data_IF_691367755365
#
_entry.id   IF_691367755365
#
_cell.length_a   1.000
_cell.length_b   1.000
_cell.length_c   1.000
_cell.angle_alpha   90.00
_cell.angle_beta   90.00
_cell.angle_gamma   90.00
#
_symmetry.space_group_name_H-M   'P 1'
#
loop_
_entity.id
_entity.type
_entity.pdbx_description
1 polymer ?
#
# COMPACT_ATOMS: atom_id res chain seq x y z
N UNK A 1 -1.36 -15.51 34.94
CA UNK A 1 -1.36 -14.66 33.35
C UNK A 1 -2.37 -13.91 33.35
N UNK A 2 -1.12 -12.60 33.50
CA UNK A 2 -2.03 -11.30 32.62
C UNK A 2 -2.79 -11.49 31.17
N UNK A 3 -4.02 -11.14 31.31
CA UNK A 3 -4.48 -11.11 29.60
C UNK A 3 -3.93 -10.09 29.63
N UNK A 4 -2.85 -9.88 28.38
CA UNK A 4 -2.87 -8.72 27.75
C UNK A 4 -4.07 -8.24 26.79
N UNK A 5 -4.45 -7.19 27.69
CA UNK A 5 -5.74 -6.16 27.03
C UNK A 5 -5.14 -5.78 26.00
N UNK A 6 -6.01 -6.61 24.65
CA UNK A 6 -5.46 -6.29 23.52
C UNK A 6 -6.09 -4.90 23.11
N UNK A 7 -5.21 -3.72 23.04
CA UNK A 7 -5.04 -2.32 22.83
C UNK A 7 -6.27 -2.42 21.27
N UNK A 8 -7.51 -1.87 21.10
CA UNK A 8 -8.33 -1.82 20.39
C UNK A 8 -7.98 -0.25 19.90
N UNK A 9 -7.92 0.19 18.71
CA UNK A 9 -8.10 1.52 18.17
C UNK A 9 -8.88 1.47 16.82
N UNK A 10 -10.28 1.96 17.04
CA UNK A 10 -11.05 2.10 16.18
C UNK A 10 -11.42 0.40 15.32
N UNK A 11 -11.58 -0.35 16.51
CA UNK A 11 -11.98 -1.75 16.35
C UNK A 11 -10.70 -2.45 15.98
N UNK A 12 -9.26 -1.94 15.70
CA UNK A 12 -8.69 -3.07 15.30
C UNK A 12 -7.52 -2.98 16.19
N UNK A 13 -6.04 -4.27 16.43
CA UNK A 13 -5.20 -4.30 17.64
C UNK A 13 -4.27 -3.31 17.09
N UNK A 14 -3.70 -2.47 18.57
CA UNK A 14 -2.61 -2.17 17.87
C UNK A 14 -1.16 -2.79 18.15
N UNK A 15 -0.60 -3.06 16.84
CA UNK A 15 0.89 -3.46 16.66
C UNK A 15 2.08 -2.88 16.73
N UNK A 16 1.98 -1.72 16.49
CA UNK A 16 2.98 -0.37 16.83
C UNK A 16 2.57 0.66 16.74
N UNK A 17 2.19 1.73 17.31
CA UNK A 17 2.42 2.98 17.60
C UNK A 17 2.96 4.42 16.46
N UNK A 18 3.96 4.47 16.36
CA UNK A 18 5.30 4.99 15.57
C UNK A 18 6.25 4.01 14.83
N UNK A 19 6.15 3.68 13.28
CA UNK A 19 5.00 4.24 12.75
C UNK A 19 3.58 3.28 12.68
N UNK A 20 2.41 3.87 13.09
CA UNK A 20 1.27 3.15 12.96
C UNK A 20 0.99 2.25 12.11
N UNK A 21 0.80 0.72 13.04
CA UNK A 21 0.35 -0.75 12.89
C UNK A 21 -0.61 -0.90 13.41
N UNK A 22 -2.03 -1.51 12.69
CA UNK A 22 -2.99 -2.05 13.35
C UNK A 22 -3.77 -3.45 12.53
N UNK A 23 -3.65 -4.19 13.31
CA UNK A 23 -4.40 -5.93 12.64
C UNK A 23 -5.93 -5.67 12.94
N UNK A 24 -5.99 -6.53 11.98
CA UNK A 24 -7.90 -6.70 12.03
C UNK A 24 -7.95 -7.86 13.12
N UNK A 25 -9.08 -7.78 14.42
CA UNK A 25 -9.30 -8.87 14.73
C UNK A 25 -9.87 -10.05 14.22
N UNK A 26 -9.04 -11.05 13.69
CA UNK A 26 -9.31 -11.92 13.08
C UNK A 26 -10.54 -12.90 13.15
N UNK A 27 -11.18 -12.89 14.65
CA UNK A 27 -11.72 -13.68 15.11
C UNK A 27 -13.56 -12.53 14.68
N UNK A 28 -13.06 -11.55 14.27
CA UNK A 28 -14.52 -10.82 13.54
C UNK A 28 -14.51 -11.22 12.34
N UNK A 29 -13.87 -11.40 11.49
CA UNK A 29 -13.95 -11.99 10.16
C UNK A 29 -15.03 -12.87 9.88
N UNK A 30 -16.34 -11.99 9.38
CA UNK A 30 -17.96 -12.75 9.06
C UNK A 30 -18.11 -12.50 7.76
N UNK A 31 -17.53 -11.91 6.77
CA UNK A 31 -17.53 -11.48 5.57
C UNK A 31 -16.80 -11.80 4.60
N UNK A 32 -16.57 -12.11 2.77
CA UNK A 32 -15.51 -12.47 1.90
C UNK A 32 -15.33 -10.79 1.99
N UNK A 33 -16.09 -9.33 2.08
CA UNK A 33 -15.13 -8.22 2.47
C UNK A 33 -15.19 -7.85 3.18
N UNK A 34 -13.64 -7.47 3.65
CA UNK A 34 -13.52 -6.62 5.49
C UNK A 34 -13.73 -5.61 5.48
N UNK A 35 -14.92 -4.93 6.24
CA UNK A 35 -15.00 -3.67 6.36
C UNK A 35 -13.95 -2.73 6.15
N UNK A 36 -13.87 -1.60 6.00
CA UNK A 36 -12.72 -0.21 5.47
C UNK A 36 -12.27 0.01 7.38
N UNK A 37 -13.58 -0.50 8.66
CA UNK A 37 -13.09 0.03 10.08
C UNK A 37 -12.18 -1.18 10.56
N UNK A 38 -12.10 -2.45 9.81
CA UNK A 38 -11.86 -3.61 10.48
C UNK A 38 -10.50 -4.03 9.28
N UNK A 39 -10.47 -3.87 8.41
CA UNK A 39 -8.91 -3.64 7.12
C UNK A 39 -7.64 -3.15 8.06
N UNK A 40 -6.54 -4.04 7.47
CA UNK A 40 -5.53 -3.68 8.92
C UNK A 40 -4.49 -2.83 8.00
N UNK A 41 -3.88 -1.66 8.76
CA UNK A 41 -2.51 -1.01 8.71
C UNK A 41 -1.27 -1.25 8.77
N UNK A 42 -0.69 -1.50 7.42
CA UNK A 42 1.01 -1.32 7.86
C UNK A 42 1.43 -0.06 7.30
N UNK A 43 1.99 0.59 7.95
CA UNK A 43 2.80 2.14 7.47
C UNK A 43 4.36 1.42 7.92
N UNK A 44 5.57 2.05 6.93
CA UNK A 44 6.86 2.30 7.64
C UNK A 44 7.04 3.89 7.88
N UNK A 45 6.33 4.83 7.56
CA UNK A 45 6.71 6.24 7.66
C UNK A 45 5.09 6.78 8.10
N UNK A 46 5.08 8.06 8.64
CA UNK A 46 4.51 8.69 9.14
C UNK A 46 3.22 8.76 8.41
N UNK A 47 2.01 8.89 8.20
CA UNK A 47 0.67 8.94 6.77
C UNK A 47 1.03 10.05 6.38
N UNK A 48 1.28 10.53 5.56
CA UNK A 48 1.73 11.65 5.04
C UNK A 48 -0.32 12.73 4.81
N UNK A 49 -0.08 13.79 4.91
CA UNK A 49 -1.08 14.72 4.81
C UNK A 49 -1.20 15.08 3.45
N UNK A 50 -2.23 14.81 2.87
CA UNK A 50 -2.29 15.03 0.97
C UNK A 50 -3.70 15.97 0.84
N UNK A 51 -2.77 16.69 1.03
CA UNK A 51 -4.24 18.11 -0.01
C UNK A 51 -4.28 17.67 -1.27
N UNK A 52 -5.91 17.53 -1.70
CA UNK A 52 -6.46 16.63 -2.79
C UNK A 52 -6.49 17.10 -3.94
N UNK A 53 -6.45 19.15 -3.66
CA UNK A 53 -6.48 19.50 -4.73
C UNK A 53 -5.09 20.46 -5.31
N UNK A 54 -4.01 19.66 -4.42
CA UNK A 54 -2.37 19.59 -4.78
C UNK A 54 -1.92 19.07 -5.32
N UNK A 55 -2.84 17.77 -5.18
CA UNK A 55 -2.32 16.03 -5.51
C UNK A 55 -2.09 15.83 -7.34
N UNK A 56 -1.06 15.69 -7.06
CA UNK A 56 -0.26 15.51 -8.79
C UNK A 56 0.52 14.18 -9.00
N UNK A 57 -0.07 12.91 -9.48
CA UNK A 57 0.70 12.03 -9.96
C UNK A 57 1.78 12.25 -11.52
N UNK A 58 3.10 11.71 -11.59
CA UNK A 58 4.12 11.93 -12.27
C UNK A 58 4.33 10.74 -12.96
N UNK A 59 4.23 10.46 -14.18
CA UNK A 59 4.84 9.47 -14.97
C UNK A 59 6.06 9.30 -15.85
N UNK A 60 7.01 9.60 -15.50
CA UNK A 60 8.19 9.72 -15.62
C UNK A 60 9.54 8.74 -16.24
N UNK A 61 10.26 9.00 -16.34
CA UNK A 61 11.35 7.72 -16.58
C UNK A 61 11.42 7.14 -17.37
N UNK A 62 11.41 5.89 -17.94
CA UNK A 62 12.11 5.09 -19.30
C UNK A 62 10.91 4.82 -20.27
N UNK A 63 9.87 6.31 -20.34
CA UNK A 63 9.17 6.43 -21.36
C UNK A 63 9.01 7.63 -22.73
N UNK A 64 8.32 7.72 -23.46
CA UNK A 64 8.84 8.42 -24.52
C UNK A 64 7.89 10.27 -24.09
N UNK A 65 6.72 9.96 -23.76
CA UNK A 65 5.65 11.03 -23.30
C UNK A 65 5.84 10.79 -21.45
N UNK A 66 7.03 11.67 -20.76
CA UNK A 66 6.61 11.83 -19.48
C UNK A 66 5.25 12.93 -19.16
N UNK A 67 4.29 12.72 -18.45
CA UNK A 67 3.30 13.35 -18.02
C UNK A 67 3.08 13.79 -16.27
N UNK A 68 2.28 14.20 -15.98
CA UNK A 68 1.27 14.21 -14.51
C UNK A 68 0.05 14.62 -14.89
N UNK A 69 -0.82 13.67 -14.27
CA UNK A 69 -2.07 14.12 -14.14
C UNK A 69 -2.71 14.91 -12.64
N UNK A 70 -3.03 15.32 -12.43
CA UNK A 70 -4.20 15.88 -11.20
C UNK A 70 -5.58 14.46 -10.40
N UNK A 71 -5.96 14.94 -9.33
CA UNK A 71 -6.76 14.19 -8.99
C UNK A 71 -8.14 14.30 -10.17
N UNK A 72 -8.66 15.18 -10.33
CA UNK A 72 -9.81 15.10 -11.04
C UNK A 72 -9.85 14.41 -12.10
N UNK A 73 -8.95 15.06 -12.80
CA UNK A 73 -8.34 14.22 -14.46
C UNK A 73 -8.04 12.62 -14.20
N UNK A 74 -7.23 12.25 -13.29
CA UNK A 74 -7.74 10.62 -12.79
C UNK A 74 -8.75 10.03 -12.43
N UNK A 75 -9.81 10.88 -12.19
CA UNK A 75 -11.09 10.22 -12.11
C UNK A 75 -12.11 10.22 -13.17
N UNK A 76 -11.69 11.03 -14.06
CA UNK A 76 -11.74 10.89 -15.61
C UNK A 76 -12.04 9.95 -16.41
N UNK A 77 -10.56 9.18 -16.11
CA UNK A 77 -10.33 8.07 -16.74
C UNK A 77 -10.78 6.82 -16.66
N UNK A 78 -11.06 5.65 -17.37
CA UNK A 78 -11.88 4.79 -17.18
C UNK A 78 -11.38 3.82 -16.09
N UNK A 79 -12.03 3.24 -15.18
CA UNK A 79 -12.50 2.49 -13.86
C UNK A 79 -12.76 1.48 -13.40
N UNK A 80 -12.66 0.39 -13.14
CA UNK A 80 -13.17 -0.91 -12.98
C UNK A 80 -12.84 -1.14 -11.25
N UNK A 81 -13.51 -2.05 -10.77
CA UNK A 81 -13.79 -2.20 -9.49
C UNK A 81 -13.84 -3.66 -9.58
N UNK A 82 -12.29 -4.52 -8.51
CA UNK A 82 -12.10 -5.74 -8.30
C UNK A 82 -11.80 -6.14 -7.10
N UNK A 83 -12.26 -6.93 -6.22
CA UNK A 83 -12.39 -7.56 -4.80
C UNK A 83 -10.89 -8.40 -5.07
N UNK A 84 -9.92 -7.63 -3.74
CA UNK A 84 -8.56 -8.13 -4.11
C UNK A 84 -8.09 -8.42 -2.63
N UNK A 85 -7.95 -9.32 -1.72
CA UNK A 85 -6.99 -9.42 -0.81
C UNK A 85 -5.64 -9.03 -0.87
N UNK A 86 -5.15 -8.44 -0.06
CA UNK A 86 -4.20 -7.51 0.47
C UNK A 86 -3.66 -8.44 1.45
N UNK A 87 -2.49 -9.03 1.61
CA UNK A 87 -1.90 -9.89 2.80
C UNK A 87 -0.27 -8.76 3.69
N UNK A 88 -0.29 -8.92 4.14
CA UNK A 88 1.19 -8.50 4.87
C UNK A 88 2.03 -9.41 4.68
N UNK A 89 3.34 -9.57 4.14
CA UNK A 89 4.35 -10.70 4.35
C UNK A 89 4.60 -11.25 5.81
N UNK A 90 4.57 -10.30 6.76
CA UNK A 90 4.94 -10.53 8.28
C UNK A 90 3.87 -11.32 8.69
N UNK A 91 2.56 -11.65 7.93
CA UNK A 91 1.53 -11.63 8.58
C UNK A 91 1.78 -13.18 9.20
N UNK A 92 1.35 -13.73 10.17
CA UNK A 92 2.00 -15.01 11.07
C UNK A 92 2.90 -14.83 11.71
N UNK A 93 3.69 -13.81 11.97
CA UNK A 93 5.09 -13.78 12.38
C UNK A 93 5.44 -13.99 14.00
N UNK A 94 4.03 -13.46 14.47
CA UNK A 94 4.45 -13.63 16.27
C UNK A 94 4.22 -15.45 16.86
N UNK A 95 4.01 -16.38 15.53
CA UNK A 95 3.90 -17.73 15.65
C UNK A 95 5.05 -18.24 15.08
N UNK A 96 6.45 -17.68 14.88
CA UNK A 96 7.54 -18.42 14.34
C UNK A 96 8.73 -18.63 15.43
N UNK A 97 9.43 -19.50 15.35
CA UNK A 97 10.18 -20.04 16.46
C UNK A 97 11.32 -20.34 15.79
N UNK A 98 12.39 -19.71 16.28
CA UNK A 98 12.77 -18.66 17.45
C UNK A 98 12.00 -16.98 16.65
N UNK A 99 11.40 -16.37 18.17
CA UNK A 99 10.90 -14.81 17.11
C UNK A 99 12.00 -14.31 16.74
N UNK A 100 11.77 -14.05 15.62
CA UNK A 100 12.21 -12.76 14.54
C UNK A 100 11.75 -11.47 14.76
N UNK A 101 13.01 -10.83 14.39
CA UNK A 101 12.19 -9.15 14.19
C UNK A 101 11.18 -8.33 13.87
N UNK A 102 10.97 -7.32 13.57
CA UNK A 102 9.89 -6.66 12.96
C UNK A 102 8.37 -6.81 13.44
N UNK A 103 7.17 -6.39 13.30
CA UNK A 103 6.33 -5.91 13.80
C UNK A 103 5.70 -7.22 14.39
N UNK A 104 5.34 -7.68 14.97
CA UNK A 104 4.34 -9.02 15.82
C UNK A 104 3.40 -9.30 15.59
N UNK A 105 2.80 -9.79 13.76
CA UNK A 105 1.65 -10.22 13.74
C UNK A 105 0.85 -11.26 14.32
N UNK A 106 -0.25 -11.46 14.55
CA UNK A 106 -1.10 -12.52 14.77
C UNK A 106 -1.31 -13.12 13.55
N UNK A 107 -2.83 -13.04 12.93
CA UNK A 107 -3.44 -13.68 11.88
C UNK A 107 -4.04 -12.83 11.00
N UNK A 108 -4.10 -11.81 11.82
CA UNK A 108 -5.16 -10.58 11.04
C UNK A 108 -4.64 -9.49 10.06
N UNK A 109 -3.32 -9.98 9.75
CA UNK A 109 -2.15 -8.63 8.64
C UNK A 109 -2.87 -9.14 7.15
N UNK A 110 -4.10 -9.20 7.08
CA UNK A 110 -4.66 -9.69 5.67
C UNK A 110 -6.34 -9.17 5.76
N UNK A 111 -6.77 -8.47 4.35
CA UNK A 111 -8.06 -8.32 4.50
C UNK A 111 -7.96 -8.65 3.11
N UNK A 112 -9.61 -8.43 2.12
CA UNK A 112 -10.18 -8.30 1.58
C UNK A 112 -10.42 -6.93 0.77
N UNK A 113 -11.06 -6.39 -0.04
CA UNK A 113 -11.88 -5.38 -0.32
C UNK A 113 -11.86 -5.17 -1.29
N UNK A 114 -13.04 -4.51 -1.55
CA UNK A 114 -13.32 -3.98 -3.69
C UNK A 114 -12.80 -2.75 -3.95
N UNK A 115 -11.95 -2.92 -4.31
CA UNK A 115 -10.89 -1.77 -5.41
C UNK A 115 -11.35 -0.53 -6.78
N UNK A 116 -11.96 0.22 -6.51
CA UNK A 116 -12.27 1.09 -7.65
C UNK A 116 -11.14 1.93 -8.15
N UNK A 117 -10.00 1.72 -9.16
CA UNK A 117 -9.70 2.86 -9.54
C UNK A 117 -8.96 2.51 -11.27
N UNK A 118 -7.80 3.06 -11.77
CA UNK A 118 -7.85 2.99 -13.24
C UNK A 118 -6.98 2.03 -13.41
N UNK A 119 -6.96 0.77 -14.25
CA UNK A 119 -5.69 -0.06 -14.53
C UNK A 119 -3.99 0.33 -14.94
N UNK A 120 -3.61 0.48 -14.45
CA UNK A 120 -1.83 1.35 -14.59
C UNK A 120 -1.91 1.25 -16.00
N UNK A 121 -1.95 -0.10 -16.34
CA UNK A 121 -1.57 -0.33 -18.43
C UNK A 121 -2.53 1.59 -19.12
N UNK A 122 -3.30 2.15 -18.59
CA UNK A 122 -4.03 3.09 -19.66
C UNK A 122 -3.25 4.18 -19.40
N UNK A 123 -2.08 4.59 -17.91
CA UNK A 123 -0.99 5.73 -17.76
C UNK A 123 0.18 4.66 -18.36
N UNK A 124 0.60 3.55 -18.59
CA UNK A 124 1.43 3.31 -19.33
C UNK A 124 1.61 3.21 -20.75
N UNK A 125 0.41 3.05 -21.75
CA UNK A 125 0.04 3.43 -22.56
C UNK A 125 0.00 4.73 -23.18
N UNK A 126 -0.26 5.70 -22.59
CA UNK A 126 -0.39 7.20 -22.73
C UNK A 126 1.05 7.40 -22.63
N UNK A 127 2.02 7.06 -21.35
CA UNK A 127 3.00 7.36 -21.44
C UNK A 127 4.18 7.07 -22.43
N UNK A 128 4.22 6.14 -23.46
CA UNK A 128 4.50 5.31 -24.51
C UNK A 128 5.98 4.97 -23.90
N UNK A 129 5.99 3.59 -23.14
CA UNK A 129 6.91 2.81 -22.86
C UNK A 129 8.29 3.11 -23.79
N UNK A 130 9.78 3.12 -23.62
CA UNK A 130 10.38 3.01 -24.68
C UNK A 130 11.14 1.80 -24.10
N UNK A 131 11.94 0.66 -25.35
CA UNK A 131 12.63 -0.33 -25.93
C UNK A 131 13.29 -1.34 -24.40
N UNK A 132 13.24 0.03 -23.44
CA UNK A 132 14.71 -0.27 -22.26
C UNK A 132 13.65 -0.48 -21.16
N UNK A 133 12.16 -0.10 -21.12
CA UNK A 133 11.60 -0.38 -19.83
C UNK A 133 11.19 -1.84 -19.39
N UNK A 134 11.64 -1.85 -18.29
CA UNK A 134 12.09 -3.03 -17.69
C UNK A 134 10.87 -3.21 -16.03
N UNK A 135 11.00 -2.38 -15.76
CA UNK A 135 9.71 -2.43 -14.25
C UNK A 135 9.06 -0.83 -13.72
N UNK A 136 7.86 -0.97 -13.22
CA UNK A 136 7.71 0.20 -13.14
C UNK A 136 7.41 0.39 -11.17
N UNK A 137 8.76 1.51 -11.15
CA UNK A 137 8.57 2.28 -9.80
C UNK A 137 7.01 2.51 -9.51
N UNK A 138 6.68 2.37 -7.88
CA UNK A 138 6.00 3.21 -7.78
C UNK A 138 6.27 4.14 -6.11
N UNK A 139 6.35 5.11 -6.00
CA UNK A 139 7.00 5.96 -5.07
C UNK A 139 5.66 6.32 -4.31
N UNK A 140 5.63 6.36 -3.06
CA UNK A 140 4.72 6.86 -1.78
C UNK A 140 5.27 8.64 -1.97
N UNK A 141 4.11 9.35 -1.42
CA UNK A 141 4.80 10.67 -0.47
C UNK A 141 5.09 10.20 0.80
N UNK A 142 5.12 9.08 1.72
CA UNK A 142 5.52 9.07 3.02
C UNK A 142 6.95 8.26 2.75
N UNK A 143 7.54 9.12 3.83
CA UNK A 143 9.21 8.41 3.58
C UNK A 143 9.60 9.28 4.89
N UNK A 144 11.10 9.10 5.32
CA UNK A 144 11.67 9.55 6.54
C UNK A 144 12.94 9.48 6.66
N UNK A 145 14.03 9.57 7.47
CA UNK A 145 15.32 9.22 7.76
C UNK A 145 15.69 7.96 7.89
N UNK A 146 16.54 7.34 7.80
CA UNK A 146 16.72 6.29 8.31
C UNK A 146 17.84 6.22 9.39
N UNK A 147 17.72 5.61 10.54
CA UNK A 147 18.62 5.68 11.82
C UNK A 147 19.82 4.72 11.46
N UNK A 148 19.91 3.97 10.76
CA UNK A 148 20.36 2.48 10.81
C UNK A 148 21.80 3.15 9.64
N UNK A 149 23.02 2.21 9.77
CA UNK A 149 24.36 2.94 8.75
C UNK A 149 24.09 1.79 7.47
N UNK A 150 23.13 1.52 6.98
CA UNK A 150 23.14 0.41 6.08
C UNK A 150 22.14 1.45 4.90
N UNK A 151 23.00 2.46 4.24
CA UNK A 151 22.83 3.17 2.81
C UNK A 151 21.17 3.16 2.53
N UNK A 152 21.26 4.64 1.30
CA UNK A 152 21.73 5.57 1.56
C UNK A 152 21.24 6.87 2.70
N UNK A 153 22.55 7.50 3.31
CA UNK A 153 22.32 8.48 3.87
C UNK A 153 21.28 9.77 3.07
N UNK A 154 20.05 10.43 4.24
CA UNK A 154 19.03 10.93 3.62
C UNK A 154 17.96 10.61 3.60
N UNK A 155 17.10 11.30 3.19
CA UNK A 155 15.57 11.21 3.03
C UNK A 155 15.15 10.29 2.43
N UNK A 156 14.95 8.75 2.67
CA UNK A 156 14.02 8.21 1.78
C UNK A 156 12.38 8.34 1.60
N UNK A 157 12.28 7.91 0.25
CA UNK A 157 10.75 7.97 -0.04
C UNK A 157 10.45 5.89 -0.10
N UNK A 158 8.84 5.69 0.53
CA UNK A 158 8.48 4.74 0.63
C UNK A 158 8.54 4.18 -0.83
N UNK A 159 9.16 3.28 -1.82
CA UNK A 159 9.05 2.97 -3.10
C UNK A 159 9.17 1.34 -2.82
N UNK A 160 8.49 0.68 -4.20
CA UNK A 160 8.68 -0.67 -4.80
C UNK A 160 8.22 -0.92 -5.67
N UNK A 161 9.14 -1.85 -6.55
CA UNK A 161 8.75 -1.95 -7.89
C UNK A 161 7.50 -3.36 -8.25
N UNK A 162 7.52 -3.04 -9.67
CA UNK A 162 7.13 -4.46 -10.13
C UNK A 162 7.01 -4.58 -11.74
N UNK A 163 7.23 -5.94 -12.08
CA UNK A 163 7.94 -6.26 -13.57
C UNK A 163 6.45 -5.64 -14.53
N UNK A 164 6.66 -4.86 -15.61
CA UNK A 164 6.07 -4.41 -16.76
C UNK A 164 4.71 -5.70 -16.83
N UNK A 165 4.92 -6.72 -17.08
CA UNK A 165 3.99 -7.99 -17.25
C UNK A 165 2.86 -7.53 -16.54
N UNK A 166 3.04 -8.14 -15.05
CA UNK A 166 2.05 -7.54 -13.72
C UNK A 166 1.65 -6.39 -14.15
N UNK A 167 2.02 -4.83 -14.39
CA UNK A 167 2.27 -3.88 -14.19
C UNK A 167 0.49 -3.75 -15.08
N UNK A 168 0.61 -4.68 -16.46
CA UNK A 168 -0.28 -3.94 -17.31
C UNK A 168 -1.38 -5.02 -17.20
N UNK A 169 -1.73 -6.45 -16.54
CA UNK A 169 -1.98 -7.11 -16.26
C UNK A 169 -3.52 -7.25 -15.59
N UNK A 170 -3.15 -6.35 -14.14
CA UNK A 170 -4.42 -6.29 -13.45
C UNK A 170 -4.22 -5.74 -12.46
N UNK A 171 -3.24 -4.40 -12.41
CA UNK A 171 -2.89 -4.05 -11.37
C UNK A 171 -3.49 -2.66 -11.43
N UNK A 172 -4.23 -1.84 -10.31
CA UNK A 172 -5.16 -0.54 -10.21
C UNK A 172 -4.17 0.33 -9.48
N UNK A 173 -4.00 1.68 -10.00
CA UNK A 173 -4.41 3.08 -9.26
C UNK A 173 -5.54 3.23 -8.62
N UNK A 174 -5.41 2.63 -7.24
CA UNK A 174 -7.02 2.53 -6.87
C UNK A 174 -7.35 3.73 -5.99
N UNK A 175 -8.33 4.04 -6.57
CA UNK A 175 -8.44 5.76 -5.58
C UNK A 175 -9.92 5.51 -4.46
N UNK A 176 -10.18 4.44 -4.59
CA UNK A 176 -11.72 4.15 -3.68
C UNK A 176 -11.79 2.54 -3.28
N UNK A 177 -11.78 2.53 -1.96
CA UNK A 177 -11.99 1.30 -1.19
C UNK A 177 -13.27 0.96 -0.82
N UNK A 178 -13.97 -0.36 -0.80
CA UNK A 178 -15.46 -0.88 -0.62
C UNK A 178 -16.36 0.15 -0.85
#
# INVERSE_FOLDING_TARGET
>A
MQQDETQLRDGRIVRGEDPLNLEMPFSTLDSFITSTKSFYVRTHFPIPAIDRDAWWLHVEGEVKKPFAINYEELLELESQTIPVTLECAGNNRNFLEPKVKGVQWGLGAVGTAEWTGVPLSILLDRAELKPGAREVILEGADGGMLEEPKKPPGELKFARSIPLNKARADVLLAYKMN
#
